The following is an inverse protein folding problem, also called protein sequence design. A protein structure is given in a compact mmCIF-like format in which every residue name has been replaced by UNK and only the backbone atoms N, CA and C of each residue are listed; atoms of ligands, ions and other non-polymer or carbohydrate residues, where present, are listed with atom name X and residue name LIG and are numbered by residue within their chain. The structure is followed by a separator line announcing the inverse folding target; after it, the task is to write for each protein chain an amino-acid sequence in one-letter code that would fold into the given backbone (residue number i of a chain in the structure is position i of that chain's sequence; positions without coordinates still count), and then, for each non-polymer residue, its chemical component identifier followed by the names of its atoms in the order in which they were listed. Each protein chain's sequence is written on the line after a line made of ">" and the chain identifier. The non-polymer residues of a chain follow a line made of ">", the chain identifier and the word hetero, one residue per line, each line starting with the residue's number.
data_IF_280855444914
#
_entry.id   IF_280855444914
#
_cell.length_a   1.000
_cell.length_b   1.000
_cell.length_c   1.000
_cell.angle_alpha   90.00
_cell.angle_beta   90.00
_cell.angle_gamma   90.00
#
_symmetry.space_group_name_H-M   'P 1'
#
loop_
_entity.id
_entity.type
_entity.pdbx_description
1 polymer ?
#
# COMPACT_ATOMS: atom_id res chain seq x y z
N UNK A 1 -19.20 27.81 12.10
CA UNK A 1 -17.68 28.30 11.55
C UNK A 1 -17.05 26.88 11.10
N UNK A 2 -17.19 25.77 12.31
CA UNK A 2 -16.41 24.40 12.26
C UNK A 2 -16.65 23.84 11.20
N UNK A 3 -17.76 23.84 10.66
CA UNK A 3 -18.74 22.90 9.37
C UNK A 3 -18.56 23.02 8.42
N UNK A 4 -18.76 24.71 7.75
CA UNK A 4 -18.23 24.98 6.62
C UNK A 4 -16.46 25.01 6.26
N UNK A 5 -15.76 25.57 7.17
CA UNK A 5 -14.01 24.75 7.19
C UNK A 5 -13.58 23.74 6.56
N UNK A 6 -14.55 22.48 7.53
CA UNK A 6 -14.71 21.24 7.26
C UNK A 6 -14.96 20.60 5.37
N UNK A 7 -16.25 21.03 4.93
CA UNK A 7 -16.80 20.75 4.29
C UNK A 7 -16.13 22.17 2.96
N UNK A 8 -15.50 22.45 3.22
CA UNK A 8 -14.67 23.57 2.47
C UNK A 8 -12.98 23.13 1.83
N UNK A 9 -12.64 22.14 3.01
CA UNK A 9 -10.96 21.25 3.19
C UNK A 9 -11.53 20.01 2.28
N UNK A 10 -12.94 19.18 2.95
CA UNK A 10 -13.32 17.89 1.93
C UNK A 10 -12.92 18.52 0.36
N UNK A 11 -14.04 19.59 -0.21
CA UNK A 11 -13.94 19.74 -1.67
C UNK A 11 -12.72 19.91 -2.00
N UNK A 12 -11.58 20.73 -1.36
CA UNK A 12 -10.44 20.83 -1.69
C UNK A 12 -9.15 19.40 -1.45
N UNK A 13 -9.86 18.75 -1.11
CA UNK A 13 -9.02 17.36 -1.12
C UNK A 13 -9.77 16.42 -2.06
N UNK A 14 -11.28 16.56 -2.34
CA UNK A 14 -11.37 15.87 -3.62
C UNK A 14 -11.12 16.58 -4.83
N UNK A 15 -10.77 17.59 -5.27
CA UNK A 15 -10.07 18.48 -6.38
C UNK A 15 -8.81 17.51 -6.75
N UNK A 16 -7.96 17.77 -5.40
CA UNK A 16 -6.80 17.31 -5.22
C UNK A 16 -6.68 15.64 -5.42
N UNK A 17 -7.58 14.96 -5.09
CA UNK A 17 -7.33 14.09 -5.70
C UNK A 17 -7.69 13.90 -7.15
N UNK A 18 -8.78 14.52 -7.38
CA UNK A 18 -8.69 14.38 -9.58
C UNK A 18 -7.76 14.81 -10.18
N UNK A 19 -7.08 15.61 -9.51
CA UNK A 19 -5.91 16.50 -10.17
C UNK A 19 -4.77 15.10 -10.21
N UNK A 20 -3.82 14.28 -9.08
CA UNK A 20 -3.56 13.71 -8.78
C UNK A 20 -3.73 12.01 -10.01
N UNK A 21 -5.15 11.96 -9.75
CA UNK A 21 -5.53 10.57 -10.19
C UNK A 21 -5.05 10.62 -11.88
N UNK A 22 -5.42 12.04 -12.47
CA UNK A 22 -4.91 12.20 -13.55
C UNK A 22 -3.40 12.22 -14.07
N UNK A 23 -2.97 12.34 -13.50
CA UNK A 23 -1.20 11.91 -13.25
C UNK A 23 -1.34 10.16 -13.21
N UNK A 24 -1.98 9.59 -12.50
CA UNK A 24 -1.66 7.75 -12.56
C UNK A 24 -2.09 7.14 -13.96
N UNK A 25 -0.56 6.39 -13.95
CA UNK A 25 0.13 5.19 -14.59
C UNK A 25 -0.77 3.85 -14.44
N UNK A 26 -1.75 3.59 -14.96
CA UNK A 26 -1.64 1.82 -14.77
C UNK A 26 -0.98 0.65 -15.58
N UNK A 27 -0.52 1.21 -16.36
CA UNK A 27 0.84 0.14 -16.91
C UNK A 27 2.03 0.10 -16.49
N UNK A 28 2.86 -0.87 -17.13
CA UNK A 28 4.38 -1.23 -16.93
C UNK A 28 5.33 0.18 -17.82
N UNK A 29 6.00 0.39 -16.61
CA UNK A 29 6.89 1.84 -17.57
C UNK A 29 8.43 1.38 -17.37
N UNK A 30 8.49 0.23 -16.62
CA UNK A 30 10.22 -0.39 -16.56
C UNK A 30 9.89 -1.93 -16.67
N UNK A 31 11.97 -1.96 -17.72
CA UNK A 31 12.15 -2.99 -18.43
C UNK A 31 11.75 -4.68 -17.44
N UNK A 32 12.01 -4.15 -15.80
CA UNK A 32 12.02 -5.43 -15.14
C UNK A 32 10.58 -6.22 -15.10
N UNK A 33 9.91 -4.91 -15.40
CA UNK A 33 8.26 -5.64 -15.16
C UNK A 33 7.98 -6.38 -16.06
N UNK A 34 8.48 -6.64 -17.58
CA UNK A 34 8.03 -7.47 -18.39
C UNK A 34 8.68 -8.37 -18.36
N UNK A 35 9.82 -8.55 -17.32
CA UNK A 35 10.46 -10.24 -17.38
C UNK A 35 9.43 -10.50 -16.24
N UNK A 36 9.70 -12.06 -17.17
CA UNK A 36 8.91 -13.10 -16.60
C UNK A 36 9.34 -13.62 -14.70
N UNK A 37 10.47 -13.38 -15.33
CA UNK A 37 11.26 -13.28 -13.25
C UNK A 37 11.37 -12.42 -13.27
N UNK A 38 11.44 -11.00 -13.47
CA UNK A 38 11.94 -9.61 -12.82
C UNK A 38 12.99 -9.06 -12.57
N UNK A 39 13.51 -10.18 -14.28
CA UNK A 39 15.50 -9.64 -13.81
C UNK A 39 15.53 -8.13 -14.22
N UNK A 40 16.37 -8.13 -13.25
CA UNK A 40 16.78 -6.10 -13.22
C UNK A 40 16.03 -5.60 -12.28
N UNK A 41 14.99 -6.13 -11.50
CA UNK A 41 14.94 -5.92 -9.38
C UNK A 41 15.54 -6.01 -8.95
N UNK A 42 16.45 -5.40 -8.16
CA UNK A 42 17.36 -5.51 -6.96
C UNK A 42 16.61 -5.54 -5.98
N UNK A 43 15.62 -4.32 -5.74
CA UNK A 43 15.49 -3.71 -4.55
C UNK A 43 13.98 -3.67 -4.32
N UNK A 44 13.42 -3.46 -3.76
CA UNK A 44 11.85 -3.66 -2.67
C UNK A 44 12.01 -2.68 -1.94
N UNK A 45 10.92 -1.74 -1.63
CA UNK A 45 10.12 -0.76 -0.95
C UNK A 45 8.99 -1.44 -0.33
N UNK A 46 9.09 -1.78 1.22
CA UNK A 46 7.84 -1.10 2.12
C UNK A 46 7.65 -0.24 2.89
N UNK A 47 5.88 0.24 2.63
CA UNK A 47 5.88 1.59 3.54
C UNK A 47 4.32 0.80 4.96
N UNK A 48 4.54 1.22 5.82
CA UNK A 48 3.43 1.42 6.66
C UNK A 48 3.29 2.43 7.70
N UNK A 49 2.04 2.73 8.09
CA UNK A 49 1.85 3.94 8.96
C UNK A 49 1.19 2.82 10.84
N UNK A 50 1.73 2.46 11.40
CA UNK A 50 1.45 2.15 12.94
C UNK A 50 0.92 2.89 13.88
N UNK A 51 -0.33 3.38 13.79
CA UNK A 51 -0.80 3.99 15.26
C UNK A 51 -0.44 3.50 16.29
N UNK A 52 -0.42 4.17 17.57
CA UNK A 52 0.23 3.81 18.78
C UNK A 52 -1.32 3.36 19.96
N UNK A 53 -1.26 2.51 20.36
CA UNK A 53 -2.48 1.86 20.91
C UNK A 53 -3.41 3.00 21.67
N UNK A 54 -4.56 3.14 20.85
CA UNK A 54 -5.39 3.83 21.61
C UNK A 54 -5.46 5.22 21.15
N UNK A 55 -4.45 5.68 20.05
CA UNK A 55 -4.28 6.90 19.98
C UNK A 55 -4.36 6.77 18.46
N UNK A 56 -5.43 7.99 17.56
CA UNK A 56 -5.36 7.65 16.25
C UNK A 56 -4.99 9.01 15.55
N UNK A 57 -4.15 9.80 16.14
CA UNK A 57 -2.96 10.60 15.27
C UNK A 57 -1.59 10.64 15.91
N UNK A 58 -1.30 9.68 16.53
CA UNK A 58 -0.04 9.38 16.56
C UNK A 58 0.42 8.15 16.14
N UNK A 59 1.26 8.01 15.08
CA UNK A 59 1.33 7.10 14.20
C UNK A 59 3.33 6.99 13.77
N UNK A 60 3.41 5.72 13.93
CA UNK A 60 5.36 5.34 13.10
C UNK A 60 5.09 5.03 11.79
N UNK A 61 5.71 6.46 11.56
CA UNK A 61 5.94 6.28 9.53
C UNK A 61 7.12 5.52 10.00
N UNK A 62 6.61 4.34 8.63
CA UNK A 62 8.07 3.27 8.68
C UNK A 62 8.50 3.51 7.26
N UNK A 63 9.50 3.21 6.96
CA UNK A 63 9.96 2.98 5.44
C UNK A 63 11.41 1.33 5.57
N UNK A 64 11.41 0.70 4.89
CA UNK A 64 12.17 -0.11 4.71
C UNK A 64 12.47 -0.92 2.86
N UNK A 65 13.64 -0.85 2.94
CA UNK A 65 14.47 -1.81 1.14
C UNK A 65 14.62 -3.03 1.81
N UNK A 66 14.33 -4.32 1.03
CA UNK A 66 14.73 -5.36 0.43
C UNK A 66 15.50 -5.41 -0.47
N UNK A 67 16.29 -6.78 0.03
CA UNK A 67 17.07 -7.21 -1.00
C UNK A 67 16.07 -7.67 -1.83
N UNK A 68 15.85 -7.79 -3.77
CA UNK A 68 14.94 -8.78 -4.71
C UNK A 68 16.07 -9.68 -5.29
N UNK A 69 16.02 -11.02 -5.23
CA UNK A 69 14.29 -11.91 -5.16
C UNK A 69 14.72 -12.28 -3.73
N UNK A 70 15.91 -12.35 -3.19
CA UNK A 70 15.38 -13.50 -1.99
C UNK A 70 14.99 -12.85 -0.40
N UNK A 71 14.41 -11.87 -0.47
CA UNK A 71 14.35 -11.02 0.62
C UNK A 71 14.42 -10.66 1.48
N UNK A 72 15.62 -11.59 1.72
CA UNK A 72 16.46 -11.91 3.57
C UNK A 72 16.96 -10.58 4.06
N UNK A 73 17.73 -9.47 3.17
CA UNK A 73 18.13 -8.50 3.96
C UNK A 73 17.11 -7.12 3.54
N UNK A 74 17.59 -6.92 4.93
CA UNK A 74 17.14 -4.96 4.90
C UNK A 74 17.82 -4.25 4.28
N UNK A 75 17.94 -3.89 3.47
CA UNK A 75 18.91 -3.12 2.73
C UNK A 75 18.86 -1.48 3.65
N UNK A 76 17.81 -0.93 4.39
CA UNK A 76 17.51 0.08 4.49
C UNK A 76 16.09 0.07 5.33
N UNK A 77 16.40 0.36 6.57
CA UNK A 77 15.49 0.94 7.48
C UNK A 77 15.09 2.53 7.86
N UNK A 78 13.70 3.05 8.12
CA UNK A 78 13.87 4.60 8.67
C UNK A 78 11.97 4.47 8.97
N UNK A 79 12.45 4.86 10.34
CA UNK A 79 11.56 5.02 11.31
C UNK A 79 10.95 6.15 12.01
N UNK A 80 9.43 7.34 12.03
CA UNK A 80 9.67 7.82 12.54
C UNK A 80 8.19 8.25 12.98
N UNK A 81 8.98 8.65 14.58
CA UNK A 81 6.72 9.08 15.23
C UNK A 81 6.76 10.56 14.46
N UNK A 82 5.29 10.03 14.15
CA UNK A 82 4.74 11.51 13.46
C UNK A 82 3.20 11.50 13.97
N UNK A 83 2.84 13.27 13.75
CA UNK A 83 1.14 13.35 14.66
C UNK A 83 0.75 13.41 13.28
N UNK A 84 -0.39 13.00 13.26
CA UNK A 84 -1.52 13.27 11.83
C UNK A 84 -2.32 14.26 12.25
N UNK A 85 -2.25 15.72 11.89
CA UNK A 85 -3.04 16.64 12.32
C UNK A 85 -4.45 17.20 11.59
N UNK A 86 -4.33 16.74 10.26
CA UNK A 86 -5.27 16.13 9.15
C UNK A 86 -6.61 15.54 9.85
N UNK A 87 -7.20 15.50 10.07
CA UNK A 87 -8.51 14.96 10.57
C UNK A 87 -9.06 13.43 9.37
N UNK A 88 -9.69 12.84 10.36
CA UNK A 88 -10.20 11.65 9.69
C UNK A 88 -10.91 11.47 9.06
N UNK A 89 -11.54 11.38 7.72
CA UNK A 89 -12.11 11.55 6.47
C UNK A 89 -12.56 9.91 5.74
N UNK A 90 -13.28 9.17 5.65
CA UNK A 90 -13.33 8.45 5.14
C UNK A 90 -13.36 8.46 3.59
N UNK A 91 -12.04 7.30 3.05
CA UNK A 91 -11.95 7.88 1.65
C UNK A 91 -10.72 9.42 1.38
N UNK A 92 -10.36 9.55 2.49
CA UNK A 92 -9.29 11.07 2.71
C UNK A 92 -8.00 10.07 3.51
N UNK A 93 -7.78 9.09 3.55
CA UNK A 93 -6.66 8.87 4.64
C UNK A 93 -5.30 8.99 3.73
N UNK A 94 -5.32 8.80 2.74
CA UNK A 94 -4.18 9.59 2.15
C UNK A 94 -3.51 10.59 2.61
N UNK A 95 -4.15 11.29 2.68
CA UNK A 95 -3.91 13.21 3.12
C UNK A 95 -3.43 13.11 4.19
N UNK A 96 -3.94 12.12 5.22
CA UNK A 96 -3.30 12.30 6.52
C UNK A 96 -1.56 11.31 6.45
N UNK A 97 -1.53 10.68 5.82
CA UNK A 97 -0.55 9.45 6.01
C UNK A 97 0.57 9.50 4.91
N UNK A 98 0.45 10.15 3.40
CA UNK A 98 1.41 10.23 2.43
C UNK A 98 2.40 11.30 2.54
N UNK A 99 1.95 12.38 3.10
CA UNK A 99 3.42 13.05 3.15
C UNK A 99 4.28 12.80 4.40
N UNK A 100 3.93 11.86 5.19
CA UNK A 100 5.51 11.61 5.98
C UNK A 100 5.91 10.04 5.87
N UNK A 101 4.92 9.51 4.86
CA UNK A 101 5.31 8.31 4.14
C UNK A 101 6.34 9.09 2.61
N UNK A 102 6.21 9.63 2.33
CA UNK A 102 6.62 10.83 1.39
C UNK A 102 8.26 11.46 1.79
N UNK A 103 8.34 11.79 2.86
CA UNK A 103 9.45 12.74 3.54
C UNK A 103 10.79 11.25 4.30
N UNK A 104 9.69 9.66 4.16
CA UNK A 104 10.70 8.81 4.19
C UNK A 104 11.63 8.64 2.77
N UNK A 105 10.83 8.79 1.81
CA UNK A 105 11.48 8.54 0.33
C UNK A 105 12.60 9.71 0.24
N UNK A 106 12.37 10.77 0.47
CA UNK A 106 13.01 11.86 0.25
C UNK A 106 14.39 11.86 0.97
N UNK A 107 14.05 11.82 2.57
CA UNK A 107 15.15 11.17 3.43
C UNK A 107 16.30 10.25 2.83
N UNK A 108 15.48 9.08 2.14
CA UNK A 108 16.50 7.94 1.69
C UNK A 108 17.15 8.25 0.17
N UNK A 109 16.18 8.92 -0.45
CA UNK A 109 17.40 9.86 -1.15
C UNK A 109 18.19 10.38 -1.24
N UNK A 110 17.74 11.63 -0.56
CA UNK A 110 19.23 12.20 0.12
C UNK A 110 20.22 12.12 0.80
N UNK A 111 20.02 10.73 1.43
CA UNK A 111 21.26 10.47 2.34
C UNK A 111 21.88 9.01 1.75
N UNK A 112 21.38 7.71 0.84
CA UNK A 112 21.62 6.55 0.50
C UNK A 112 21.23 6.41 -0.80
N UNK A 113 21.08 7.39 -2.03
CA UNK A 113 20.30 6.99 -3.27
C UNK A 113 20.42 5.85 -3.92
N UNK A 114 21.37 5.39 -3.71
CA UNK A 114 22.26 3.74 -4.13
C UNK A 114 21.04 2.77 -3.86
N UNK A 115 20.17 3.24 -2.39
CA UNK A 115 19.49 1.98 -2.08
C UNK A 115 18.41 2.12 -2.29
N UNK A 116 17.50 2.94 -3.23
CA UNK A 116 16.34 3.46 -3.35
C UNK A 116 15.84 2.34 -4.25
N UNK A 117 14.50 2.42 -3.91
CA UNK A 117 13.89 0.96 -4.61
C UNK A 117 13.07 1.48 -5.54
N UNK A 118 13.24 0.29 -6.63
CA UNK A 118 12.35 0.41 -7.91
C UNK A 118 10.88 -0.05 -8.17
N UNK A 119 10.54 -0.19 -6.81
CA UNK A 119 8.97 0.00 -6.50
C UNK A 119 8.33 -0.29 -5.05
N UNK A 120 8.25 0.25 -4.68
CA UNK A 120 6.83 0.70 -3.15
C UNK A 120 5.58 -0.47 -2.98
N UNK A 121 5.63 -1.44 -2.21
CA UNK A 121 4.47 -1.79 -1.63
C UNK A 121 3.65 -1.12 -0.28
N UNK A 122 2.62 -0.66 -0.37
CA UNK A 122 2.12 0.13 0.36
C UNK A 122 1.20 -0.71 1.01
N UNK A 123 0.79 -0.64 2.37
CA UNK A 123 -0.03 -1.13 3.49
C UNK A 123 -1.65 -0.67 2.97
N UNK A 124 -2.07 -0.75 2.22
CA UNK A 124 -3.22 0.06 1.80
C UNK A 124 -3.96 -0.54 0.22
N UNK A 125 -4.86 0.54 0.21
CA UNK A 125 -5.21 0.43 -1.26
C UNK A 125 -4.86 1.52 -2.47
N UNK A 126 -4.55 1.30 -3.90
CA UNK A 126 -4.56 1.88 -4.85
C UNK A 126 -5.74 2.29 -5.58
N UNK A 127 -5.76 1.52 -6.61
CA UNK A 127 -7.08 1.85 -7.46
C UNK A 127 -8.31 1.37 -7.21
N UNK A 128 -8.28 0.30 -5.95
CA UNK A 128 -9.60 -0.62 -5.75
C UNK A 128 -9.86 0.37 -4.48
N UNK A 129 -10.08 1.84 -4.44
CA UNK A 129 -10.64 2.49 -3.82
C UNK A 129 -11.74 3.26 -3.78
N UNK A 130 -12.49 4.37 -3.10
CA UNK A 130 -13.94 5.14 -3.11
C UNK A 130 -13.34 5.96 -4.50
N UNK A 131 -12.60 6.86 -4.63
CA UNK A 131 -12.57 7.51 -5.92
C UNK A 131 -11.27 6.87 -6.72
N UNK A 132 -11.11 5.81 -6.79
CA UNK A 132 -10.27 5.16 -7.02
C UNK A 132 -8.68 5.63 -7.40
N UNK A 133 -8.90 6.25 -6.23
CA UNK A 133 -7.39 6.77 -5.85
C UNK A 133 -6.94 6.86 -3.97
N UNK A 134 -6.62 5.42 -4.12
CA UNK A 134 -6.12 5.08 -2.67
C UNK A 134 -4.48 5.89 -2.06
N UNK A 135 -4.10 5.51 -1.12
CA UNK A 135 -2.64 5.55 -0.59
C UNK A 135 -1.62 5.12 -1.09
N UNK A 136 -1.97 3.93 -1.97
CA UNK A 136 -0.40 3.79 -2.96
C UNK A 136 -0.62 4.48 -4.36
N UNK A 137 -1.82 4.86 -4.87
CA UNK A 137 -1.73 5.97 -6.33
C UNK A 137 -1.35 7.10 -5.34
N UNK A 138 -1.63 7.29 -4.72
CA UNK A 138 -1.21 9.36 -4.19
C UNK A 138 0.29 9.38 -3.56
N UNK A 139 0.55 8.10 -3.00
CA UNK A 139 2.58 8.16 -3.23
C UNK A 139 3.41 8.05 -4.57
N UNK A 140 2.62 6.94 -4.90
CA UNK A 140 3.28 6.59 -6.25
C UNK A 140 3.24 7.68 -7.30
N UNK A 141 1.96 8.30 -7.36
CA UNK A 141 1.93 9.44 -8.21
C UNK A 141 2.94 10.72 -7.84
N UNK A 142 3.31 11.54 -5.97
CA UNK A 142 3.58 12.14 -6.01
C UNK A 142 5.43 11.65 -5.49
N UNK A 143 5.47 10.51 -5.72
CA UNK A 143 7.37 9.84 -5.69
C UNK A 143 7.34 9.61 -7.15
N UNK A 144 7.04 9.67 -7.83
CA UNK A 144 6.82 9.22 -9.20
C UNK A 144 7.58 7.60 -9.38
N UNK A 145 7.63 7.03 -8.22
CA UNK A 145 7.98 5.57 -7.90
C UNK A 145 6.91 4.33 -8.24
N UNK A 146 6.98 3.16 -9.06
CA UNK A 146 6.12 2.05 -8.87
C UNK A 146 5.40 1.95 -8.02
N UNK A 147 4.09 1.91 -7.85
CA UNK A 147 3.68 1.54 -6.22
C UNK A 147 2.58 0.45 -6.38
N UNK A 148 2.40 -0.42 -5.92
CA UNK A 148 1.34 -1.56 -5.31
C UNK A 148 0.73 -1.44 -4.42
N UNK A 149 -0.46 -1.12 -4.28
CA UNK A 149 -1.28 -1.13 -2.96
C UNK A 149 -1.81 -2.66 -2.42
N UNK A 150 -1.12 -3.35 -1.20
CA UNK A 150 -1.52 -4.42 -0.79
C UNK A 150 -2.49 -4.32 0.43
N UNK A 151 -4.05 -4.74 0.48
CA UNK A 151 -4.65 -4.51 1.61
C UNK A 151 -4.73 -4.90 2.18
N UNK A 152 -4.76 -5.87 3.90
CA UNK A 152 -5.19 -7.18 4.31
C UNK A 152 -6.38 -7.28 4.33
N UNK A 153 -7.24 -6.51 4.59
CA UNK A 153 -9.01 -6.60 4.44
C UNK A 153 -9.71 -6.07 3.05
N UNK A 154 -11.09 -6.77 3.01
CA UNK A 154 -11.54 -5.96 1.55
C UNK A 154 -12.34 -4.87 2.04
N UNK A 155 -11.75 -3.46 1.03
CA UNK A 155 -12.62 -2.41 1.30
C UNK A 155 -14.03 -2.86 0.12
N UNK A 156 -14.89 -2.77 1.33
CA UNK A 156 -16.67 -2.59 0.81
C UNK A 156 -16.84 -1.46 -0.07
N UNK A 157 -16.34 -1.01 -1.45
CA UNK A 157 -16.24 0.02 -2.53
C UNK A 157 -17.11 -0.13 -3.69
N UNK A 158 -17.36 0.38 -4.41
CA UNK A 158 -17.71 0.44 -6.17
C UNK A 158 -18.56 -0.75 -6.11
N UNK A 159 -19.32 -1.06 -5.26
CA UNK A 159 -20.41 -2.34 -5.41
C UNK A 159 -19.53 -3.65 -4.97
N UNK A 160 -18.74 -3.66 -4.80
CA UNK A 160 -17.97 -4.56 -4.50
C UNK A 160 -18.04 -5.17 -3.24
N UNK A 161 -18.91 -5.99 -2.26
CA UNK A 161 -19.34 -6.29 -0.67
C UNK A 161 -18.43 -7.59 -0.32
N UNK A 162 -18.62 -8.44 0.98
CA UNK A 162 -18.42 -9.35 1.21
C UNK A 162 -19.44 -10.07 1.56
N UNK A 163 -19.70 -10.56 0.57
CA UNK A 163 -20.86 -11.19 0.58
C UNK A 163 -20.76 -12.78 0.31
N UNK A 164 -22.22 -13.70 0.15
CA UNK A 164 -21.54 -15.17 -0.14
C UNK A 164 -21.28 -15.47 -1.66
N UNK A 165 -21.13 -14.85 -2.63
CA UNK A 165 -20.37 -15.01 -3.59
C UNK A 165 -19.14 -14.67 -3.91
N UNK A 166 -18.62 -13.48 -2.68
CA UNK A 166 -17.03 -13.36 -2.77
C UNK A 166 -16.56 -14.49 -1.94
N UNK A 167 -17.50 -14.93 -0.74
CA UNK A 167 -16.39 -16.05 0.21
C UNK A 167 -16.49 -17.41 -0.50
N UNK A 168 -17.64 -17.37 -1.82
CA UNK A 168 -17.45 -19.17 -2.41
C UNK A 168 -15.82 -18.23 -3.53
N UNK A 169 -15.90 -17.17 -4.34
CA UNK A 169 -14.66 -17.20 -4.70
C UNK A 169 -13.46 -17.58 -4.22
N UNK A 170 -13.54 -17.13 -2.90
CA UNK A 170 -12.16 -17.20 -1.97
C UNK A 170 -11.54 -18.48 -1.66
N UNK A 171 -13.18 -19.26 -1.32
CA UNK A 171 -13.46 -21.07 -1.24
C UNK A 171 -12.59 -21.43 -2.49
N UNK A 172 -12.84 -20.79 -3.63
CA UNK A 172 -12.49 -21.62 -5.49
C UNK A 172 -10.73 -21.12 -5.25
N UNK A 173 -10.31 -20.57 -4.41
CA UNK A 173 -8.60 -20.17 -4.56
C UNK A 173 -7.95 -21.39 -3.87
N UNK A 174 -7.33 -22.49 -4.47
CA UNK A 174 -6.76 -23.80 -4.08
C UNK A 174 -5.19 -23.62 -3.51
N UNK A 175 -4.03 -22.94 -4.67
CA UNK A 175 -3.04 -22.50 -4.00
C UNK A 175 -2.38 -21.42 -4.35
N UNK A 176 -1.68 -20.66 -3.72
CA UNK A 176 -0.68 -19.42 -4.23
C UNK A 176 -0.94 -19.19 -5.25
N UNK A 177 -1.04 -17.81 -6.02
CA UNK A 177 -1.12 -17.04 -7.12
C UNK A 177 -2.46 -17.48 -7.24
N UNK A 178 -3.17 -18.13 -6.91
CA UNK A 178 -4.73 -18.22 -7.42
C UNK A 178 -5.37 -16.45 -6.85
N UNK A 179 -6.14 -16.18 -8.04
CA UNK A 179 -6.57 -14.69 -7.79
C UNK A 179 -7.80 -14.78 -8.81
N UNK A 180 -8.50 -13.45 -8.41
CA UNK A 180 -9.95 -13.24 -9.14
C UNK A 180 -10.03 -11.54 -8.67
N UNK A 181 -10.27 -11.22 -10.21
CA UNK A 181 -10.92 -10.04 -10.11
C UNK A 181 -12.17 -9.61 -9.14
N UNK A 182 -11.43 -8.02 -8.92
CA UNK A 182 -12.39 -7.24 -8.28
C UNK A 182 -13.11 -6.00 -9.25
N UNK A 183 -14.55 -6.24 -9.67
CA UNK A 183 -15.18 -5.52 -10.71
C UNK A 183 -15.90 -5.12 -9.81
N UNK A 184 -15.63 -3.92 -10.29
CA UNK A 184 -16.75 -2.59 -9.57
C UNK A 184 -17.90 -2.48 -10.67
N UNK A 185 -18.96 -1.82 -9.79
CA UNK A 185 -20.85 -1.82 -10.50
C UNK A 185 -20.36 -1.38 -11.77
N UNK A 186 -19.29 -0.58 -12.16
CA UNK A 186 -19.14 -0.16 -13.75
C UNK A 186 -18.67 -1.13 -14.62
N UNK A 187 -18.32 -2.21 -14.64
CA UNK A 187 -17.38 -3.39 -15.04
C UNK A 187 -15.68 -2.98 -14.76
N UNK A 188 -15.52 -2.24 -14.68
CA UNK A 188 -13.82 -1.61 -14.38
C UNK A 188 -13.74 -2.74 -13.15
N UNK A 189 -12.21 -3.76 -13.80
CA UNK A 189 -11.99 -4.26 -13.07
C UNK A 189 -10.35 -3.06 -12.35
N UNK A 190 -10.65 -3.36 -10.46
CA UNK A 190 -9.95 -2.25 -9.63
C UNK A 190 -8.72 -3.02 -9.01
N UNK A 191 -8.69 -3.97 -8.99
CA UNK A 191 -7.61 -4.99 -7.95
C UNK A 191 -7.86 -6.23 -8.57
N UNK A 192 -7.31 -6.83 -7.47
CA UNK A 192 -7.38 -8.94 -7.54
C UNK A 192 -7.47 -8.94 -5.60
N UNK A 193 -8.28 -10.05 -5.58
CA UNK A 193 -8.07 -11.39 -4.75
C UNK A 193 -7.21 -12.09 -4.57
N UNK A 194 -5.79 -11.74 -3.83
CA UNK A 194 -5.13 -13.05 -4.21
C UNK A 194 -4.73 -13.86 -3.33
N UNK A 195 -5.08 -15.03 -3.73
CA UNK A 195 -4.28 -16.09 -1.92
C UNK A 195 -3.18 -16.10 -2.15
N UNK A 196 -2.18 -15.08 -1.42
CA UNK A 196 -0.67 -15.08 -1.55
C UNK A 196 0.23 -16.12 -1.82
N UNK A 197 -0.04 -16.93 -0.47
CA UNK A 197 0.28 -18.11 -0.54
C UNK A 197 -0.13 -19.66 0.14
N UNK A 198 0.15 -20.86 -0.03
CA UNK A 198 -0.49 -22.01 0.25
C UNK A 198 -0.46 -22.34 1.58
N UNK A 199 0.63 -21.53 2.51
CA UNK A 199 -0.24 -21.63 4.03
C UNK A 199 -1.23 -20.54 4.51
N UNK A 200 -1.76 -20.08 3.56
CA UNK A 200 -3.24 -19.00 4.33
C UNK A 200 -4.14 -19.03 2.62
N UNK A 201 -5.29 -19.36 3.49
CA UNK A 201 -6.65 -19.53 2.47
C UNK A 201 -7.04 -17.95 2.70
N UNK A 202 -6.46 -16.94 3.60
CA UNK A 202 -7.35 -15.79 3.47
C UNK A 202 -6.40 -15.09 2.61
N UNK A 203 -7.36 -14.10 1.36
CA UNK A 203 -6.53 -13.35 0.55
C UNK A 203 -6.12 -12.12 1.12
N UNK A 204 -5.04 -11.50 0.34
CA UNK A 204 -4.87 -10.05 -0.09
C UNK A 204 -5.32 -9.35 -0.52
N UNK A 205 -5.61 -8.35 -1.07
CA UNK A 205 -6.21 -7.75 -2.03
C UNK A 205 -5.33 -6.12 -2.53
N UNK A 206 -5.10 -6.61 -4.02
CA UNK A 206 -3.97 -6.34 -4.40
C UNK A 206 -4.37 -4.96 -5.73
N UNK A 207 -4.14 -4.04 -5.70
CA UNK A 207 -4.32 -3.30 -6.33
C UNK A 207 -2.81 -2.29 -6.99
N UNK A 208 -3.32 -1.53 -8.45
CA UNK A 208 -2.54 -0.84 -9.15
C UNK A 208 -2.39 0.98 -7.89
N UNK A 209 -0.87 0.78 -8.00
CA UNK A 209 -0.85 2.35 -6.71
C UNK A 209 -0.14 3.44 -8.38
N UNK A 210 1.02 3.08 -8.73
CA UNK A 210 1.30 3.80 -10.00
C UNK A 210 2.21 3.05 -10.68
N UNK A 211 2.19 3.58 -12.48
CA UNK A 211 3.54 2.70 -12.60
C UNK A 211 3.64 1.60 -12.97
N UNK A 212 2.37 0.69 -12.89
CA UNK A 212 2.47 -1.21 -13.19
C UNK A 212 1.29 -1.68 -12.99
N UNK A 213 1.42 -2.34 -14.05
CA UNK A 213 0.16 -3.11 -14.56
C UNK A 213 -0.61 -3.86 -12.82
N UNK A 214 -2.04 -4.19 -13.55
CA UNK A 214 -2.23 -5.47 -12.20
C UNK A 214 -1.97 -6.51 -12.31
N UNK A 215 -1.83 -7.14 -13.46
CA UNK A 215 -1.31 -8.06 -13.87
C UNK A 215 0.19 -8.18 -12.96
N UNK A 216 0.76 -7.55 -13.20
CA UNK A 216 2.43 -7.13 -12.88
C UNK A 216 2.61 -7.26 -11.63
N UNK A 217 1.64 -5.89 -10.53
CA UNK A 217 1.67 -6.07 -9.28
C UNK A 217 1.33 -7.35 -8.86
N UNK A 218 0.49 -8.03 -9.32
CA UNK A 218 0.06 -8.91 -8.60
C UNK A 218 0.82 -10.47 -8.57
N UNK A 219 1.38 -10.24 -9.92
CA UNK A 219 2.91 -11.29 -9.88
C UNK A 219 3.72 -11.35 -9.11
N UNK A 220 3.99 -9.71 -8.57
CA UNK A 220 5.01 -9.14 -8.17
C UNK A 220 4.72 -9.64 -6.47
N UNK A 221 3.77 -8.94 -6.20
CA UNK A 221 2.67 -9.41 -5.00
C UNK A 221 3.42 -10.80 -4.23
N UNK A 222 2.56 -11.74 -4.84
CA UNK A 222 2.99 -13.03 -4.79
C UNK A 222 4.53 -13.41 -3.97
N UNK A 223 5.50 -12.93 -5.30
CA UNK A 223 7.15 -13.05 -5.70
C UNK A 223 7.33 -12.69 -4.43
N UNK A 224 6.79 -11.73 -3.79
CA UNK A 224 7.08 -11.05 -2.84
C UNK A 224 6.68 -11.60 -1.31
N UNK A 225 6.30 -12.66 -1.62
CA UNK A 225 4.95 -13.43 -0.18
C UNK A 225 5.65 -14.07 0.28
N UNK A 226 6.61 -14.32 1.32
CA UNK A 226 7.57 -15.39 2.22
C UNK A 226 6.17 -16.62 2.98
N UNK A 227 4.75 -15.54 3.51
CA UNK A 227 4.21 -15.71 4.52
C UNK A 227 2.59 -15.14 3.31
N UNK A 228 1.56 -14.44 4.34
CA UNK A 228 0.13 -14.60 3.60
C UNK A 228 0.63 -12.97 3.61
N UNK A 229 1.43 -11.90 4.45
CA UNK A 229 1.66 -10.64 3.68
C UNK A 229 3.05 -10.72 3.09
N UNK A 230 3.04 -9.53 1.90
CA UNK A 230 4.17 -9.57 0.92
C UNK A 230 5.59 -9.20 2.35
N UNK A 231 6.92 -9.80 2.00
CA UNK A 231 7.67 -9.77 3.11
C UNK A 231 7.93 -7.83 3.07
N UNK A 232 8.22 -6.98 1.76
CA UNK A 232 8.34 -5.32 2.39
C UNK A 232 7.50 -4.76 3.52
N UNK A 233 6.01 -5.27 3.44
CA UNK A 233 4.67 -4.49 4.13
C UNK A 233 5.15 -5.49 5.55
N UNK A 234 5.27 -6.65 5.50
CA UNK A 234 5.40 -7.30 6.85
C UNK A 234 6.49 -7.17 7.66
N UNK A 235 7.73 -6.73 7.00
CA UNK A 235 8.92 -5.83 7.14
C UNK A 235 8.89 -4.50 8.32
N UNK A 236 8.15 -3.72 7.56
CA UNK A 236 7.66 -2.32 7.62
C UNK A 236 6.57 -2.50 8.64
N UNK A 237 5.18 -3.55 8.50
CA UNK A 237 4.36 -3.57 10.01
C UNK A 237 5.21 -4.11 11.39
N UNK A 238 6.38 -4.63 11.03
CA UNK A 238 6.80 -5.33 12.13
C UNK A 238 7.67 -4.13 13.09
N UNK A 239 8.80 -3.56 12.24
CA UNK A 239 9.52 -2.45 12.27
C UNK A 239 8.82 -0.92 13.14
N UNK A 240 8.06 -0.60 12.91
CA UNK A 240 6.82 0.25 12.74
C UNK A 240 6.36 -0.40 14.63
N UNK A 241 5.92 -1.54 14.62
CA UNK A 241 4.99 -1.43 16.04
C UNK A 241 6.42 -1.89 17.06
N UNK A 242 7.82 -2.31 16.78
CA UNK A 242 8.83 -2.24 17.12
C UNK A 242 9.43 -1.01 17.89
N UNK A 243 9.38 -0.23 16.89
CA UNK A 243 9.89 0.85 17.34
C UNK A 243 9.01 1.73 18.27
N UNK A 244 7.38 1.42 18.27
CA UNK A 244 6.63 1.78 19.14
C UNK A 244 6.58 1.51 20.48
N UNK A 245 6.89 -0.03 20.44
CA UNK A 245 7.31 -0.78 21.68
C UNK A 245 8.49 -0.21 22.87
N UNK A 246 9.67 0.33 21.86
CA UNK A 246 10.46 0.70 22.53
C UNK A 246 10.60 1.97 22.82
N UNK A 247 9.86 2.84 22.08
CA UNK A 247 10.18 4.29 22.39
C UNK A 247 8.96 5.09 23.06
N UNK A 248 7.23 4.34 23.12
CA UNK A 248 6.59 4.70 23.78
C UNK A 248 5.43 3.41 24.32
N UNK A 249 6.68 2.97 25.14
CA UNK A 249 5.83 1.99 25.88
C UNK A 249 4.46 2.06 26.28
N UNK A 250 3.01 1.05 26.26
CA UNK A 250 2.45 1.69 27.05
C UNK A 250 2.15 1.26 28.64
N UNK A 251 1.89 2.45 29.52
CA UNK A 251 1.81 2.36 30.44
C UNK A 251 1.38 0.87 31.16
N UNK A 252 1.72 0.05 31.78
CA UNK A 252 1.20 -0.97 32.31
C UNK A 252 0.27 -0.20 33.45
N UNK A 253 -1.36 -0.88 32.76
CA UNK A 253 -2.21 -0.40 33.53
C UNK A 253 -2.66 -1.78 33.68
#
# INVERSE_FOLDING_TARGET
>A
MSAQVEEDRVKQWESEQERLKRLLVEEDTEDWQRSPDFSGLERVGGVDLSFMKGDDMNACAQLVVLSYPDLKKVLYRDSQMVTLTAPYVAGFLAFRETPFLLQGLQRLQESQPELSPQVVFVDGNGLFHYREFGLACHLGVLSGLPCVGVAKNLLQVQGVHKNEEHQSRIAALHKGGDSFPLTAASGKVLGKALRSCDKSSKPVYVSVGHKISLDTAVRLTQACCLFRVPEPIRQADCLSREYLRKHFPAADT
#
